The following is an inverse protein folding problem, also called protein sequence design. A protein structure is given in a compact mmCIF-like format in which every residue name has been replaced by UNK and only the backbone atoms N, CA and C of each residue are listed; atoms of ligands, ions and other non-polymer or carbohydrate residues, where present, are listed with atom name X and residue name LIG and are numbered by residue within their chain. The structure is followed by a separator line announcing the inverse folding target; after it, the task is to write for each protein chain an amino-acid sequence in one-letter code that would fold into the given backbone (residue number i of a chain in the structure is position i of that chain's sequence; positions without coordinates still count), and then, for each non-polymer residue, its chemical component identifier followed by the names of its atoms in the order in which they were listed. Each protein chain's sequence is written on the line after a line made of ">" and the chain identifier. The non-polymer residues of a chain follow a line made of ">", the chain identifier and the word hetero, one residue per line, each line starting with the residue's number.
data_IF_817422027101
#
_entry.id   IF_817422027101
#
_cell.length_a   1.000
_cell.length_b   1.000
_cell.length_c   1.000
_cell.angle_alpha   90.00
_cell.angle_beta   90.00
_cell.angle_gamma   90.00
#
_symmetry.space_group_name_H-M   'P 1'
#
loop_
_entity.id
_entity.type
_entity.pdbx_description
1 polymer ?
#
# COMPACT_ATOMS: atom_id res chain seq x y z
N UNK A 1 -23.62 17.98 -17.58
CA UNK A 1 -22.33 17.83 -18.60
C UNK A 1 -21.51 16.90 -18.55
N UNK A 2 -21.11 15.95 -18.92
CA UNK A 2 -19.88 15.42 -18.15
C UNK A 2 -18.59 15.65 -18.88
N UNK A 3 -18.22 16.63 -19.45
CA UNK A 3 -17.32 17.24 -19.80
C UNK A 3 -17.22 18.53 -18.78
N UNK A 4 -18.31 19.34 -18.26
CA UNK A 4 -18.09 20.26 -17.29
C UNK A 4 -18.12 19.77 -16.27
N UNK A 5 -18.36 18.64 -15.52
CA UNK A 5 -18.03 18.22 -14.32
C UNK A 5 -16.61 17.66 -14.28
N UNK A 6 -15.73 17.33 -15.43
CA UNK A 6 -13.87 17.41 -15.52
C UNK A 6 -13.56 19.05 -15.77
N UNK A 7 -13.90 20.02 -16.27
CA UNK A 7 -13.59 21.06 -16.33
C UNK A 7 -13.49 21.55 -14.98
N UNK A 8 -14.58 21.62 -14.42
CA UNK A 8 -15.37 22.03 -12.78
C UNK A 8 -14.07 22.18 -11.85
N UNK A 9 -13.11 20.65 -12.07
CA UNK A 9 -11.79 20.25 -10.92
C UNK A 9 -10.78 21.18 -11.04
N UNK A 10 -10.26 22.24 -11.97
CA UNK A 10 -9.18 23.30 -12.36
C UNK A 10 -9.43 24.23 -11.63
N UNK A 11 -10.92 24.77 -10.96
CA UNK A 11 -11.53 26.30 -11.17
C UNK A 11 -11.68 26.34 -9.00
N UNK A 12 -10.77 27.10 -8.26
CA UNK A 12 -11.40 27.02 -7.10
C UNK A 12 -12.88 27.42 -7.19
N UNK A 13 -13.55 26.82 -5.92
CA UNK A 13 -15.28 27.27 -5.93
C UNK A 13 -15.86 25.72 -7.07
N UNK A 14 -15.22 24.84 -7.29
CA UNK A 14 -15.74 24.37 -8.66
C UNK A 14 -16.63 23.15 -8.02
N UNK A 15 -15.75 22.63 -6.76
CA UNK A 15 -16.41 21.64 -5.88
C UNK A 15 -17.57 21.59 -5.27
N UNK A 16 -18.42 22.70 -5.07
CA UNK A 16 -19.40 22.86 -4.85
C UNK A 16 -20.45 22.75 -5.79
N UNK A 17 -20.00 23.03 -6.94
CA UNK A 17 -20.98 22.93 -7.77
C UNK A 17 -20.83 21.47 -8.34
N UNK A 18 -19.75 20.89 -8.41
CA UNK A 18 -19.59 19.17 -9.05
C UNK A 18 -20.11 18.50 -7.95
N UNK A 19 -20.65 18.99 -7.41
CA UNK A 19 -20.73 17.79 -5.66
C UNK A 19 -22.41 18.09 -5.78
N UNK A 20 -23.01 19.28 -6.47
CA UNK A 20 -24.39 20.02 -6.80
C UNK A 20 -24.89 19.39 -7.62
N UNK A 21 -23.92 19.04 -8.69
CA UNK A 21 -24.03 18.82 -10.37
C UNK A 21 -24.20 16.79 -10.31
N UNK A 22 -23.60 16.63 -9.38
CA UNK A 22 -22.96 15.05 -9.16
C UNK A 22 -24.30 14.74 -8.02
N UNK A 23 -25.00 15.39 -7.32
CA UNK A 23 -26.31 14.98 -6.74
C UNK A 23 -27.66 15.00 -7.52
N UNK A 24 -27.80 15.96 -8.09
CA UNK A 24 -28.56 15.88 -9.40
C UNK A 24 -28.74 15.47 -10.16
N UNK A 25 -27.77 14.78 -10.84
CA UNK A 25 -27.38 13.92 -11.73
C UNK A 25 -28.01 12.27 -11.11
N UNK A 26 -27.95 11.89 -9.95
CA UNK A 26 -28.00 11.04 -9.53
C UNK A 26 -29.27 10.89 -8.95
N UNK A 27 -29.73 12.01 -8.54
CA UNK A 27 -31.78 11.85 -8.00
C UNK A 27 -32.35 11.86 -9.16
N UNK A 28 -32.65 12.43 -10.04
CA UNK A 28 -32.77 12.02 -11.55
C UNK A 28 -32.49 10.71 -12.19
N UNK A 29 -31.55 10.35 -11.71
CA UNK A 29 -31.41 8.65 -12.60
C UNK A 29 -32.19 7.65 -11.47
N UNK A 30 -32.22 7.58 -10.30
CA UNK A 30 -33.02 7.34 -9.19
C UNK A 30 -34.55 7.76 -9.94
N UNK A 31 -35.14 8.33 -10.18
CA UNK A 31 -36.62 8.45 -10.68
C UNK A 31 -36.48 7.88 -11.91
N UNK A 32 -36.15 7.86 -12.58
CA UNK A 32 -36.11 7.80 -14.28
C UNK A 32 -35.68 6.06 -14.25
N UNK A 33 -34.41 5.27 -13.68
CA UNK A 33 -34.77 4.03 -13.67
C UNK A 33 -35.61 3.03 -13.40
N UNK A 34 -36.89 2.91 -14.59
CA UNK A 34 -37.11 2.03 -14.73
C UNK A 34 -36.94 0.39 -14.97
N UNK A 35 -36.91 -0.09 -14.30
CA UNK A 35 -35.94 -1.64 -14.65
C UNK A 35 -37.21 -2.20 -15.87
N UNK A 36 -36.12 -2.80 -16.51
CA UNK A 36 -36.75 -3.57 -17.56
C UNK A 36 -37.02 -2.61 -18.94
N UNK A 37 -35.75 -3.00 -20.05
CA UNK A 37 -35.93 -2.45 -21.52
C UNK A 37 -35.02 -3.04 -21.71
N UNK A 38 -34.47 -4.74 -22.08
CA UNK A 38 -33.47 -5.24 -22.88
C UNK A 38 -33.04 -4.43 -24.05
N UNK A 39 -33.47 -3.24 -24.80
CA UNK A 39 -32.72 -2.35 -25.76
C UNK A 39 -31.44 -1.38 -24.80
N UNK A 40 -30.19 -1.78 -25.11
CA UNK A 40 -29.47 -0.33 -24.90
C UNK A 40 -29.53 0.57 -25.61
N UNK A 41 -29.95 1.75 -25.49
CA UNK A 41 -30.00 2.95 -26.40
C UNK A 41 -28.81 4.01 -25.43
N UNK A 42 -28.98 5.43 -26.50
CA UNK A 42 -27.97 5.99 -26.02
C UNK A 42 -28.10 6.91 -24.88
N UNK A 43 -29.39 6.73 -24.58
CA UNK A 43 -30.30 7.49 -23.50
C UNK A 43 -29.75 6.38 -21.89
N UNK A 44 -29.60 5.71 -22.07
CA UNK A 44 -29.18 4.40 -20.96
C UNK A 44 -27.61 4.47 -20.80
N UNK A 45 -26.89 4.66 -22.31
CA UNK A 45 -25.41 4.81 -22.21
C UNK A 45 -24.95 6.14 -20.99
N UNK A 46 -25.54 7.28 -21.69
CA UNK A 46 -25.51 8.60 -20.98
C UNK A 46 -26.05 8.25 -19.64
N UNK A 47 -27.32 7.78 -18.81
CA UNK A 47 -27.41 7.43 -17.05
C UNK A 47 -26.61 6.59 -16.75
N UNK A 48 -25.59 5.82 -17.32
CA UNK A 48 -24.41 4.91 -17.09
C UNK A 48 -23.85 6.19 -16.95
N UNK A 49 -22.94 6.87 -17.77
CA UNK A 49 -21.61 7.28 -18.15
C UNK A 49 -22.08 8.23 -16.78
N UNK A 50 -23.19 9.19 -16.56
CA UNK A 50 -23.76 10.05 -15.35
C UNK A 50 -23.44 9.34 -14.06
N UNK A 51 -24.19 8.14 -13.83
CA UNK A 51 -23.90 7.69 -12.96
C UNK A 51 -22.44 7.47 -12.31
N UNK A 52 -21.67 7.15 -13.33
CA UNK A 52 -20.03 6.81 -13.19
C UNK A 52 -19.34 8.11 -12.75
N UNK A 53 -19.71 9.32 -13.53
CA UNK A 53 -19.04 10.74 -12.95
C UNK A 53 -19.25 10.73 -12.04
N UNK A 54 -20.63 10.96 -11.27
CA UNK A 54 -20.59 11.43 -10.06
C UNK A 54 -20.53 10.61 -9.19
N UNK A 55 -20.58 8.68 -9.30
CA UNK A 55 -19.63 8.22 -7.73
C UNK A 55 -18.36 8.46 -7.80
N UNK A 56 -17.65 9.04 -9.12
CA UNK A 56 -16.37 8.99 -9.24
C UNK A 56 -16.02 10.68 -8.40
N UNK A 57 -16.85 11.45 -8.71
CA UNK A 57 -16.65 12.78 -8.01
C UNK A 57 -16.87 12.22 -6.37
N UNK A 58 -18.38 11.35 -6.31
CA UNK A 58 -18.27 11.15 -5.07
C UNK A 58 -17.50 11.03 -3.65
N UNK A 59 -16.85 9.87 -4.48
CA UNK A 59 -15.54 8.98 -4.32
C UNK A 59 -13.81 10.05 -3.33
N UNK A 60 -14.10 11.09 -3.92
CA UNK A 60 -13.10 12.37 -3.25
C UNK A 60 -13.38 12.50 -2.70
N UNK A 61 -14.41 12.84 -1.70
CA UNK A 61 -15.29 13.50 -0.30
C UNK A 61 -15.73 12.63 0.86
N UNK A 62 -14.60 11.28 0.34
CA UNK A 62 -15.82 9.83 0.94
C UNK A 62 -14.21 9.50 2.02
N UNK A 63 -13.13 10.22 1.67
CA UNK A 63 -11.77 10.16 2.61
C UNK A 63 -11.90 10.55 4.01
N UNK A 64 -10.56 10.50 4.56
CA UNK A 64 -10.70 10.67 5.86
C UNK A 64 -10.84 12.52 6.63
N UNK A 65 -11.23 13.00 6.33
CA UNK A 65 -11.78 14.35 6.22
C UNK A 65 -13.13 14.43 5.50
N UNK A 66 -13.99 13.40 5.80
CA UNK A 66 -15.32 13.01 5.47
C UNK A 66 -16.23 13.93 6.49
N UNK A 67 -16.36 14.46 7.79
CA UNK A 67 -16.69 15.09 8.71
C UNK A 67 -16.82 16.28 8.39
N UNK A 68 -15.56 16.83 7.71
CA UNK A 68 -15.25 18.18 7.74
C UNK A 68 -15.98 18.51 5.97
N UNK A 69 -16.07 17.77 5.33
CA UNK A 69 -16.20 17.74 3.76
C UNK A 69 -17.78 17.68 4.15
N UNK A 70 -18.53 17.24 5.15
CA UNK A 70 -19.98 17.16 5.50
C UNK A 70 -20.29 18.61 5.65
N UNK A 71 -19.60 19.08 6.40
CA UNK A 71 -19.73 20.47 6.97
C UNK A 71 -19.68 21.82 5.96
N UNK A 72 -18.52 21.26 4.92
CA UNK A 72 -18.14 21.90 3.79
C UNK A 72 -19.09 22.56 2.75
N UNK A 73 -19.87 20.88 2.66
CA UNK A 73 -20.71 21.03 0.87
C UNK A 73 -21.97 20.52 0.98
N UNK A 74 -22.73 21.47 0.99
CA UNK A 74 -23.98 21.33 1.57
C UNK A 74 -24.98 20.62 0.48
N UNK A 75 -24.16 20.19 -0.30
CA UNK A 75 -25.16 19.06 -1.28
C UNK A 75 -24.43 17.53 -1.27
N UNK A 76 -23.59 17.46 -0.23
CA UNK A 76 -22.80 16.14 -0.08
C UNK A 76 -23.94 15.34 0.78
N UNK A 77 -24.61 15.58 1.66
CA UNK A 77 -25.22 14.81 2.63
C UNK A 77 -26.57 14.30 1.31
N UNK A 78 -27.06 14.56 0.42
CA UNK A 78 -28.15 14.69 -0.31
C UNK A 78 -27.77 13.90 -1.65
N UNK A 79 -26.26 14.25 -2.13
CA UNK A 79 -25.68 13.26 -2.86
C UNK A 79 -25.07 12.22 -2.33
N UNK A 80 -24.48 11.61 -1.20
CA UNK A 80 -24.66 10.10 -0.43
C UNK A 80 -25.60 9.74 -0.49
N UNK A 81 -26.71 9.95 0.20
CA UNK A 81 -28.16 9.38 0.20
C UNK A 81 -28.79 9.14 -1.43
N UNK A 82 -28.62 9.45 -2.18
CA UNK A 82 -28.80 9.26 -3.77
C UNK A 82 -27.89 7.76 -4.10
N UNK A 83 -27.18 7.85 -3.69
CA UNK A 83 -26.12 6.78 -4.26
C UNK A 83 -26.12 5.67 -3.04
N UNK A 84 -26.41 6.17 -1.98
CA UNK A 84 -26.92 5.08 -1.49
C UNK A 84 -27.93 3.91 -1.61
N UNK A 85 -29.07 4.91 -2.18
CA UNK A 85 -30.58 4.32 -2.59
C UNK A 85 -30.29 3.64 -3.99
N UNK A 86 -29.51 4.00 -5.01
CA UNK A 86 -28.73 3.71 -5.71
C UNK A 86 -28.00 2.08 -5.55
N UNK A 87 -27.34 2.02 -4.78
CA UNK A 87 -26.55 0.98 -4.61
C UNK A 87 -27.50 -0.21 -3.51
N UNK A 88 -27.88 0.10 -2.34
CA UNK A 88 -28.87 -0.73 -1.94
C UNK A 88 -29.79 -1.72 -2.62
N UNK A 89 -29.81 -1.63 -4.19
CA UNK A 89 -30.83 -2.60 -4.63
C UNK A 89 -30.08 -3.64 -5.43
N UNK A 90 -30.47 -4.93 -5.16
CA UNK A 90 -29.37 -5.91 -5.03
C UNK A 90 -29.58 -6.04 -6.77
N UNK A 91 -30.53 -6.05 -6.99
CA UNK A 91 -30.40 -6.43 -8.39
C UNK A 91 -29.09 -5.28 -9.21
N UNK A 92 -28.61 -4.14 -8.70
CA UNK A 92 -27.35 -3.40 -9.28
C UNK A 92 -26.38 -2.87 -8.01
N UNK A 93 -26.12 -4.56 -7.78
CA UNK A 93 -24.83 -4.91 -7.34
C UNK A 93 -23.07 -4.03 -7.87
N UNK A 94 -23.76 -4.20 -9.25
CA UNK A 94 -22.85 -3.60 -10.45
C UNK A 94 -22.44 -2.35 -9.74
N UNK A 95 -23.08 -1.42 -9.00
CA UNK A 95 -23.07 0.56 -8.91
C UNK A 95 -22.24 0.33 -8.12
N UNK A 96 -22.54 -0.20 -6.54
CA UNK A 96 -21.90 -0.44 -5.45
C UNK A 96 -20.31 -1.52 -5.75
N UNK A 97 -20.19 -2.18 -6.43
CA UNK A 97 -19.14 -2.54 -6.89
C UNK A 97 -18.39 -1.52 -7.62
N UNK A 98 -18.53 -0.33 -8.52
CA UNK A 98 -18.44 0.50 -9.09
C UNK A 98 -17.68 1.29 -8.34
N UNK A 99 -18.71 1.94 -6.98
CA UNK A 99 -18.06 3.27 -6.10
C UNK A 99 -16.76 2.30 -5.02
N UNK A 100 -16.97 1.51 -4.78
CA UNK A 100 -15.67 0.58 -3.88
C UNK A 100 -14.84 0.63 -4.71
N UNK A 101 -14.31 0.14 -5.87
CA UNK A 101 -13.51 0.40 -7.48
C UNK A 101 -13.21 1.73 -6.83
N UNK A 102 -14.14 2.80 -6.87
CA UNK A 102 -12.85 4.15 -7.34
C UNK A 102 -12.57 4.55 -5.71
N UNK A 103 -13.01 4.36 -4.50
CA UNK A 103 -12.64 4.70 -3.35
C UNK A 103 -11.35 3.71 -3.28
N UNK A 104 -11.29 2.46 -3.51
CA UNK A 104 -9.98 2.08 -3.67
C UNK A 104 -8.97 2.48 -4.63
N UNK A 105 -9.10 3.08 -5.38
CA UNK A 105 -8.20 3.90 -6.55
C UNK A 105 -7.86 5.02 -5.91
N UNK A 106 -9.01 5.75 -5.61
CA UNK A 106 -7.97 6.86 -4.62
C UNK A 106 -7.51 7.18 -3.69
N UNK A 107 -7.71 5.87 -2.54
CA UNK A 107 -7.09 5.68 -1.46
C UNK A 107 -5.57 5.64 -1.62
N UNK A 108 -4.69 5.80 -1.12
CA UNK A 108 -2.96 5.86 -0.86
C UNK A 108 -3.04 4.77 -0.25
N UNK A 109 -3.83 4.24 0.84
CA UNK A 109 -3.65 2.98 1.65
C UNK A 109 -4.81 2.02 0.83
N UNK A 110 -5.04 1.95 -0.13
CA UNK A 110 -5.86 1.09 -0.77
C UNK A 110 -6.72 0.47 -0.63
N UNK A 111 -6.97 -1.28 0.02
CA UNK A 111 -8.24 -1.95 0.13
C UNK A 111 -8.43 -1.66 1.67
N UNK A 112 -7.39 -2.19 2.25
CA UNK A 112 -7.33 -2.43 3.70
C UNK A 112 -7.88 -1.04 4.09
N UNK A 113 -7.76 -0.26 4.31
CA UNK A 113 -7.92 1.56 4.56
C UNK A 113 -9.06 1.63 4.23
N UNK A 114 -9.75 1.22 2.87
CA UNK A 114 -11.38 1.61 3.13
C UNK A 114 -12.16 0.18 3.53
N UNK A 115 -11.77 -0.56 3.39
CA UNK A 115 -12.38 -1.55 4.30
C UNK A 115 -12.23 -1.07 6.02
N UNK A 116 -11.57 -0.75 6.65
CA UNK A 116 -11.61 0.02 7.99
C UNK A 116 -12.59 0.94 7.81
N UNK A 117 -12.56 1.93 7.04
CA UNK A 117 -13.23 3.36 6.69
C UNK A 117 -14.79 2.63 6.95
N UNK A 118 -14.84 1.41 5.92
CA UNK A 118 -16.52 1.25 5.75
C UNK A 118 -16.66 0.37 6.40
N UNK A 119 -16.43 0.06 8.16
CA UNK A 119 -16.44 -0.35 9.27
C UNK A 119 -17.73 0.78 9.93
N UNK A 120 -17.49 2.03 9.62
CA UNK A 120 -18.17 3.40 10.33
C UNK A 120 -19.38 3.13 9.66
N UNK A 121 -20.81 3.46 10.37
CA UNK A 121 -22.37 2.99 10.14
C UNK A 121 -22.06 3.96 8.95
N UNK A 122 -21.96 5.06 8.71
CA UNK A 122 -21.90 6.02 7.09
C UNK A 122 -21.61 5.48 5.99
N UNK A 123 -20.52 4.29 6.28
CA UNK A 123 -20.10 3.82 5.32
C UNK A 123 -19.99 2.06 4.76
N UNK A 124 -21.52 1.91 5.86
CA UNK A 124 -21.72 0.18 5.86
C UNK A 124 -22.37 -0.13 4.76
N UNK A 125 -22.94 0.45 4.05
CA UNK A 125 -23.23 -0.16 3.03
C UNK A 125 -23.14 0.01 1.43
N UNK A 126 -21.40 0.35 1.75
CA UNK A 126 -21.07 0.32 0.35
C UNK A 126 -20.22 -1.07 0.35
N UNK A 127 -19.97 -1.59 1.46
CA UNK A 127 -18.92 -2.92 1.60
C UNK A 127 -20.44 -3.89 1.25
N UNK A 128 -19.66 -4.87 0.26
CA UNK A 128 -20.11 -6.05 0.07
C UNK A 128 -20.75 -7.00 1.13
N UNK A 129 -22.19 -7.44 1.52
CA UNK A 129 -22.01 -9.13 2.43
C UNK A 129 -21.01 -9.68 2.55
N UNK A 130 -20.60 -10.40 1.20
CA UNK A 130 -19.72 -11.70 1.07
C UNK A 130 -18.21 -11.10 1.31
N UNK A 131 -18.00 -9.51 1.47
CA UNK A 131 -16.40 -9.07 1.65
C UNK A 131 -16.24 -9.28 3.54
N UNK A 132 -17.27 -9.43 4.13
CA UNK A 132 -16.69 -9.02 6.09
C UNK A 132 -16.41 -10.39 6.05
N UNK A 133 -15.98 -11.71 5.13
CA UNK A 133 -15.78 -13.30 5.25
C UNK A 133 -14.64 -13.16 5.30
N UNK A 134 -14.02 -12.07 4.31
CA UNK A 134 -12.45 -12.30 4.34
C UNK A 134 -11.22 -11.07 5.17
N UNK A 135 -11.43 -12.00 6.28
CA UNK A 135 -10.79 -11.19 7.72
C UNK A 135 -9.15 -11.00 7.17
N UNK A 136 -8.65 -12.12 6.20
CA UNK A 136 -7.22 -12.05 6.34
C UNK A 136 -6.52 -11.10 5.25
N UNK A 137 -5.57 -10.06 5.49
CA UNK A 137 -4.95 -9.76 4.14
C UNK A 137 -4.49 -10.32 3.16
N UNK A 138 -4.57 -9.06 1.89
CA UNK A 138 -4.00 -9.99 0.76
C UNK A 138 -2.52 -10.49 1.09
N UNK A 139 -1.66 -11.73 1.02
CA UNK A 139 -0.29 -11.81 1.15
C UNK A 139 0.55 -11.18 0.06
N UNK A 140 1.12 -10.23 0.45
CA UNK A 140 2.47 -9.11 -0.36
C UNK A 140 3.01 -10.16 -0.85
N UNK A 141 3.60 -11.25 -0.50
CA UNK A 141 4.83 -12.32 -1.17
C UNK A 141 4.47 -13.17 -2.04
N UNK A 142 3.39 -13.02 -2.47
CA UNK A 142 3.06 -13.60 -3.75
C UNK A 142 4.17 -13.19 -4.84
N UNK A 143 4.90 -12.06 -4.54
CA UNK A 143 5.35 -11.54 -5.74
C UNK A 143 6.36 -12.61 -6.10
N UNK A 144 6.67 -13.77 -5.25
CA UNK A 144 7.87 -14.70 -5.20
C UNK A 144 7.56 -15.59 -6.24
N UNK A 145 6.04 -15.81 -6.70
CA UNK A 145 5.50 -16.67 -7.54
C UNK A 145 5.32 -17.94 -6.59
N UNK A 146 5.62 -19.19 -7.59
CA UNK A 146 4.87 -20.18 -7.24
C UNK A 146 5.72 -21.25 -6.14
N UNK A 147 7.29 -20.62 -6.04
CA UNK A 147 8.28 -21.42 -5.04
C UNK A 147 7.95 -20.94 -3.78
N UNK A 148 7.92 -19.66 -3.50
CA UNK A 148 7.26 -19.14 -2.03
C UNK A 148 5.70 -19.56 -1.87
N UNK A 149 4.90 -19.83 -3.10
CA UNK A 149 3.45 -20.29 -2.10
C UNK A 149 3.47 -21.38 -1.89
N UNK A 150 4.22 -22.58 -2.73
CA UNK A 150 4.73 -23.66 -2.41
C UNK A 150 5.19 -24.05 -0.86
N UNK A 151 6.50 -23.00 -0.67
CA UNK A 151 6.74 -23.47 0.94
C UNK A 151 5.49 -22.80 1.88
N UNK A 152 4.89 -21.54 1.37
CA UNK A 152 3.77 -21.43 1.90
C UNK A 152 2.64 -21.88 2.89
N UNK A 153 1.88 -22.71 1.75
CA UNK A 153 1.47 -24.17 1.73
C UNK A 153 1.65 -25.24 2.77
N UNK A 154 3.19 -25.42 2.48
CA UNK A 154 3.67 -26.55 3.42
C UNK A 154 3.70 -26.26 4.66
N UNK A 155 3.97 -25.35 4.98
CA UNK A 155 4.52 -24.58 6.19
C UNK A 155 2.87 -24.47 7.08
N UNK A 156 1.87 -23.78 6.45
CA UNK A 156 0.34 -23.78 6.44
C UNK A 156 -0.07 -25.07 7.18
N UNK A 157 0.34 -26.26 5.82
CA UNK A 157 0.01 -27.41 6.12
C UNK A 157 0.73 -28.10 7.51
N UNK A 158 1.94 -28.27 8.12
CA UNK A 158 2.54 -28.02 8.74
C UNK A 158 2.19 -27.68 9.94
N UNK A 159 1.37 -26.52 10.56
CA UNK A 159 0.87 -26.21 11.59
C UNK A 159 -0.03 -26.35 11.52
N UNK A 160 -1.02 -26.78 10.81
CA UNK A 160 -2.16 -27.61 10.82
C UNK A 160 -2.30 -29.04 11.46
N UNK A 161 -1.28 -29.62 10.91
CA UNK A 161 -1.51 -31.17 10.88
C UNK A 161 0.35 -31.80 11.99
N UNK A 162 0.71 -30.89 12.56
CA UNK A 162 1.34 -30.59 13.52
C UNK A 162 2.85 -31.60 13.04
N UNK A 163 3.02 -31.56 11.63
CA UNK A 163 3.88 -32.28 11.05
C UNK A 163 4.77 -31.81 10.21
N UNK A 164 6.03 -31.25 10.25
CA UNK A 164 7.52 -31.14 9.28
C UNK A 164 7.84 -31.86 8.53
N UNK A 165 7.35 -32.92 8.31
CA UNK A 165 8.03 -33.79 6.93
C UNK A 165 7.58 -33.43 5.57
N UNK A 166 6.41 -33.34 5.56
CA UNK A 166 6.06 -32.60 4.20
C UNK A 166 6.63 -31.11 3.85
N UNK A 167 6.97 -30.50 4.82
CA UNK A 167 7.49 -29.06 4.43
C UNK A 167 8.86 -29.19 4.15
N UNK A 168 9.62 -30.41 4.87
CA UNK A 168 11.13 -30.63 4.48
C UNK A 168 11.17 -31.13 2.94
N UNK A 169 10.20 -31.94 2.86
CA UNK A 169 10.67 -32.61 1.49
C UNK A 169 10.13 -31.88 0.57
N UNK A 170 9.71 -30.56 0.33
CA UNK A 170 9.17 -29.29 -0.42
C UNK A 170 10.44 -28.48 -0.42
N UNK A 171 10.59 -27.91 1.05
CA UNK A 171 12.05 -27.60 0.27
C UNK A 171 13.02 -28.02 -0.05
N UNK A 172 13.35 -29.25 0.19
CA UNK A 172 14.39 -30.05 -0.47
C UNK A 172 14.23 -30.10 -2.03
N UNK A 173 13.17 -30.26 -2.70
CA UNK A 173 12.64 -30.46 -4.06
C UNK A 173 12.68 -28.97 -4.62
N UNK A 174 12.92 -27.94 -3.67
CA UNK A 174 13.06 -26.87 -4.87
C UNK A 174 14.31 -26.83 -5.60
N UNK A 175 13.79 -26.27 -6.61
CA UNK A 175 14.78 -25.49 -7.67
C UNK A 175 15.31 -24.14 -7.11
N UNK A 176 16.04 -24.36 -6.47
CA UNK A 176 16.50 -22.98 -5.79
C UNK A 176 17.65 -22.67 -5.72
N UNK A 177 18.64 -22.09 -5.35
CA UNK A 177 19.76 -21.73 -4.57
C UNK A 177 18.96 -21.60 -3.24
N UNK A 178 20.68 -22.11 -2.22
CA UNK A 178 20.26 -22.46 -0.75
C UNK A 178 19.42 -20.79 0.22
N UNK A 179 20.14 -19.91 -0.22
CA UNK A 179 19.95 -18.52 -0.17
C UNK A 179 18.65 -17.82 -0.54
N UNK A 180 17.84 -18.44 -1.88
CA UNK A 180 16.66 -17.94 -1.89
C UNK A 180 15.85 -19.15 -1.53
N UNK A 181 16.34 -20.15 -1.34
CA UNK A 181 15.13 -21.24 -0.13
C UNK A 181 14.94 -20.59 0.97
N UNK A 182 15.62 -20.22 1.70
CA UNK A 182 15.82 -19.34 3.23
C UNK A 182 15.11 -18.07 3.12
N UNK A 183 14.82 -17.35 2.03
CA UNK A 183 14.13 -15.93 1.69
C UNK A 183 12.86 -17.06 1.90
N UNK A 184 12.56 -17.76 1.17
CA UNK A 184 10.90 -18.76 1.37
C UNK A 184 10.44 -19.13 2.30
N UNK A 185 11.54 -19.46 2.96
CA UNK A 185 11.25 -20.04 4.67
C UNK A 185 10.78 -18.62 5.41
N UNK A 186 11.85 -17.86 5.69
CA UNK A 186 11.45 -16.43 6.63
C UNK A 186 9.97 -15.71 5.49
N UNK A 187 9.81 -16.13 4.70
CA UNK A 187 8.90 -15.52 4.23
C UNK A 187 7.73 -15.52 4.40
N UNK A 188 7.70 -17.32 4.16
CA UNK A 188 6.30 -18.35 4.72
C UNK A 188 6.32 -18.08 6.55
N UNK A 189 7.20 -18.23 7.45
CA UNK A 189 7.36 -17.87 8.91
C UNK A 189 6.19 -16.93 9.17
N UNK A 190 6.87 -15.53 8.72
CA UNK A 190 6.25 -14.74 9.30
C UNK A 190 5.09 -14.30 8.54
N UNK A 191 4.74 -14.79 7.19
CA UNK A 191 3.12 -15.12 7.01
C UNK A 191 2.43 -15.50 7.45
N UNK A 192 2.55 -17.34 7.52
CA UNK A 192 1.35 -18.34 8.82
C UNK A 192 1.77 -17.82 10.17
N UNK A 193 2.72 -17.41 10.87
CA UNK A 193 3.43 -17.57 12.18
C UNK A 193 3.20 -16.00 12.67
N UNK A 194 3.66 -15.14 12.31
CA UNK A 194 3.94 -13.42 12.76
C UNK A 194 2.38 -12.78 12.53
N UNK A 195 1.64 -12.85 11.30
CA UNK A 195 0.74 -12.53 11.14
C UNK A 195 -0.21 -12.88 11.61
N UNK A 196 -0.62 -14.33 12.27
CA UNK A 196 -1.17 -14.57 13.29
C UNK A 196 -1.64 -14.30 14.42
N UNK A 197 -0.53 -13.37 14.76
CA UNK A 197 -0.68 -12.38 16.55
C UNK A 197 -1.41 -11.40 15.91
N UNK A 198 -1.88 -10.69 14.69
CA UNK A 198 -2.57 -9.61 14.38
C UNK A 198 -3.84 -9.91 15.01
N UNK A 199 -4.46 -10.77 14.67
CA UNK A 199 -5.88 -11.53 14.68
C UNK A 199 -6.60 -10.91 15.79
N UNK A 200 -7.96 -10.26 16.06
CA UNK A 200 -8.43 -9.84 17.06
C UNK A 200 -9.77 -10.94 17.96
N UNK A 201 -9.47 -12.18 17.48
CA UNK A 201 -10.29 -13.01 17.91
C UNK A 201 -9.05 -13.71 18.92
N UNK A 202 -9.73 -13.08 20.07
CA UNK A 202 -8.79 -13.26 21.24
C UNK A 202 -8.31 -14.51 21.78
N UNK A 203 -7.15 -14.85 22.54
CA UNK A 203 -6.48 -15.34 23.65
C UNK A 203 -6.47 -16.71 23.45
N UNK A 204 -7.02 -17.42 22.53
CA UNK A 204 -6.82 -19.19 22.41
C UNK A 204 -6.95 -19.88 21.01
N UNK A 205 -7.03 -18.89 19.60
CA UNK A 205 -6.78 -19.07 18.58
C UNK A 205 -5.19 -19.02 17.81
N UNK A 206 -4.24 -18.97 18.42
CA UNK A 206 -3.11 -18.34 18.22
C UNK A 206 -2.62 -19.94 17.84
N UNK A 207 -1.15 -20.04 17.13
CA UNK A 207 -0.98 -21.10 17.02
C UNK A 207 -0.53 -22.26 18.77
N UNK A 208 -0.54 -23.07 18.62
CA UNK A 208 -0.28 -23.60 19.99
C UNK A 208 1.39 -23.82 19.99
N UNK A 209 1.80 -23.23 21.57
CA UNK A 209 3.33 -23.39 21.90
C UNK A 209 4.07 -24.76 21.25
N UNK A 210 3.49 -25.59 21.77
CA UNK A 210 4.15 -27.23 20.94
C UNK A 210 4.64 -26.75 19.67
N UNK A 211 4.10 -26.75 18.92
CA UNK A 211 3.91 -26.52 16.88
C UNK A 211 5.10 -25.38 17.28
N UNK A 212 5.16 -24.12 17.91
CA UNK A 212 6.15 -23.23 17.84
C UNK A 212 7.48 -24.04 18.13
N UNK A 213 7.50 -24.79 19.17
CA UNK A 213 8.73 -25.69 19.32
C UNK A 213 9.34 -26.34 18.53
N UNK A 214 8.32 -27.20 17.96
CA UNK A 214 8.63 -27.87 16.48
C UNK A 214 8.88 -27.72 15.60
N UNK A 215 8.66 -26.10 15.14
CA UNK A 215 9.11 -25.57 14.06
C UNK A 215 10.13 -24.79 14.69
N UNK A 216 10.67 -24.40 15.53
CA UNK A 216 12.17 -24.00 16.28
C UNK A 216 12.92 -25.18 16.31
N UNK A 217 12.89 -25.94 16.71
CA UNK A 217 13.61 -27.19 16.37
C UNK A 217 14.13 -27.73 14.76
N UNK A 218 12.99 -28.07 13.92
CA UNK A 218 12.97 -28.06 12.64
C UNK A 218 13.97 -26.55 11.93
N UNK A 219 13.86 -25.60 12.09
CA UNK A 219 14.61 -24.39 11.57
C UNK A 219 16.28 -24.40 12.07
N UNK A 220 16.36 -25.02 13.43
CA UNK A 220 17.29 -25.25 14.11
C UNK A 220 17.89 -26.12 13.16
N UNK A 221 17.75 -27.33 12.36
CA UNK A 221 18.31 -28.51 11.69
C UNK A 221 18.47 -27.98 10.12
N UNK A 222 17.95 -27.00 10.26
CA UNK A 222 18.19 -26.49 8.62
C UNK A 222 19.66 -26.11 8.80
N UNK A 223 20.71 -27.05 7.71
CA UNK A 223 21.74 -27.18 7.76
C UNK A 223 22.61 -25.74 6.46
N UNK A 224 21.73 -25.51 5.50
CA UNK A 224 21.68 -24.27 4.88
C UNK A 224 21.43 -22.61 5.19
N UNK A 225 20.47 -22.84 6.43
CA UNK A 225 20.54 -22.12 7.03
C UNK A 225 21.16 -20.90 8.08
N UNK A 226 22.16 -19.84 7.65
CA UNK A 226 22.62 -19.66 8.16
C UNK A 226 22.13 -18.98 9.86
N UNK A 227 23.23 -19.15 11.04
CA UNK A 227 22.85 -18.88 12.38
C UNK A 227 22.09 -17.54 12.37
N UNK A 228 22.53 -16.12 11.60
CA UNK A 228 21.75 -14.96 11.92
C UNK A 228 20.32 -15.44 11.54
N UNK A 229 20.41 -16.00 10.66
CA UNK A 229 18.49 -15.92 9.82
C UNK A 229 17.66 -17.15 10.48
N UNK A 230 18.91 -18.44 11.64
CA UNK A 230 17.65 -19.02 12.59
C UNK A 230 17.26 -17.70 13.78
N UNK A 231 18.15 -17.08 14.07
CA UNK A 231 17.52 -16.15 15.21
C UNK A 231 16.58 -15.48 14.43
N UNK A 232 16.80 -14.52 13.42
CA UNK A 232 15.71 -14.19 12.77
C UNK A 232 14.72 -14.86 12.91
N UNK A 233 14.51 -16.43 12.24
CA UNK A 233 13.25 -17.15 12.66
C UNK A 233 12.55 -16.92 13.54
N UNK A 234 13.83 -17.47 14.50
CA UNK A 234 13.55 -17.29 16.04
C UNK A 234 12.08 -15.97 16.47
N UNK A 235 12.47 -14.93 16.31
CA UNK A 235 12.24 -13.87 16.29
C UNK A 235 10.71 -13.47 15.56
N UNK A 236 10.47 -14.43 14.48
CA UNK A 236 9.49 -14.52 13.89
C UNK A 236 8.17 -15.43 14.61
N UNK A 237 8.84 -16.79 15.24
CA UNK A 237 7.86 -17.40 15.82
C UNK A 237 7.46 -16.29 17.43
N UNK A 238 7.91 -15.93 18.12
CA UNK A 238 7.78 -15.07 18.85
C UNK A 238 7.28 -13.65 19.07
N UNK A 239 6.98 -13.65 17.76
CA UNK A 239 6.35 -12.20 17.23
C UNK A 239 7.29 -11.09 17.59
N UNK A 240 8.65 -11.01 17.98
CA UNK A 240 9.25 -9.91 18.08
C UNK A 240 9.14 -9.31 19.57
N UNK A 241 9.20 -10.56 20.39
CA UNK A 241 9.31 -10.10 21.46
C UNK A 241 9.99 -9.30 22.63
N UNK A 242 11.23 -9.62 21.97
CA UNK A 242 12.84 -8.75 22.15
C UNK A 242 12.91 -7.10 22.30
N UNK A 243 13.40 -6.67 22.95
CA UNK A 243 13.17 -5.20 23.17
C UNK A 243 13.98 -4.69 21.84
N UNK A 244 14.73 -5.22 20.83
CA UNK A 244 15.24 -4.86 20.12
C UNK A 244 14.08 -5.14 18.18
N UNK A 245 13.16 -5.76 18.66
CA UNK A 245 12.21 -6.10 17.31
C UNK A 245 10.85 -5.08 17.60
N UNK A 246 10.53 -4.88 18.56
CA UNK A 246 9.12 -4.62 18.75
C UNK A 246 8.64 -2.83 17.41
N UNK A 247 9.59 -2.73 16.52
CA UNK A 247 9.13 -2.15 15.51
C UNK A 247 8.30 -3.03 14.46
N UNK A 248 9.16 -4.18 14.43
CA UNK A 248 8.19 -5.09 13.68
C UNK A 248 7.38 -6.48 14.52
N UNK A 249 7.11 -6.01 15.99
CA UNK A 249 5.50 -6.62 16.17
C UNK A 249 4.49 -6.19 15.63
N UNK A 250 4.01 -7.70 15.54
CA UNK A 250 2.51 -7.30 15.07
C UNK A 250 1.04 -7.50 16.05
N UNK A 251 0.45 -6.43 16.23
CA UNK A 251 -0.74 -6.58 17.06
C UNK A 251 -2.23 -6.57 16.61
N UNK A 252 -3.48 -6.63 17.40
CA UNK A 252 -4.24 -6.42 16.67
C UNK A 252 -4.96 -5.24 16.96
N UNK A 253 -4.34 -3.69 17.16
CA UNK A 253 -4.50 -2.71 17.26
C UNK A 253 -3.82 -1.87 16.56
N UNK A 254 -3.04 -2.43 15.30
CA UNK A 254 -2.42 -1.64 14.36
C UNK A 254 -2.84 -1.47 13.17
N UNK A 255 -2.71 -0.33 12.86
CA UNK A 255 -3.11 0.34 11.35
C UNK A 255 -3.01 -0.68 10.33
N UNK A 256 -3.81 -0.78 9.33
CA UNK A 256 -3.89 -1.14 8.12
C UNK A 256 -2.42 -0.81 7.89
N UNK A 257 -2.30 0.56 7.53
CA UNK A 257 -0.78 1.35 7.11
C UNK A 257 0.50 0.37 7.63
N UNK A 258 0.16 0.70 9.47
CA UNK A 258 1.59 0.55 9.97
C UNK A 258 1.90 -1.35 9.41
N UNK A 259 0.86 -2.24 9.55
CA UNK A 259 0.73 -3.65 8.97
C UNK A 259 1.66 -3.52 7.48
N UNK A 260 1.42 -2.83 6.90
CA UNK A 260 2.27 -2.89 5.21
C UNK A 260 3.32 -2.78 6.30
N UNK A 261 3.57 -1.59 6.29
CA UNK A 261 4.73 -0.89 6.35
C UNK A 261 5.39 -2.28 7.03
N UNK A 262 4.89 -2.85 8.34
CA UNK A 262 5.66 -3.93 8.70
C UNK A 262 6.22 -5.24 7.93
N UNK A 263 4.86 -5.46 6.93
CA UNK A 263 5.20 -6.12 5.79
C UNK A 263 6.73 -5.86 5.06
N UNK A 264 6.62 -4.70 4.33
CA UNK A 264 7.18 -4.09 3.33
C UNK A 264 8.98 -4.12 4.49
N UNK A 265 9.21 -3.57 5.86
CA UNK A 265 9.98 -3.38 6.41
C UNK A 265 11.06 -5.57 6.43
N UNK A 266 9.83 -6.43 6.63
CA UNK A 266 9.97 -7.20 6.74
C UNK A 266 11.10 -8.03 5.25
N UNK A 267 10.05 -7.87 4.48
CA UNK A 267 10.62 -8.14 3.39
C UNK A 267 11.71 -7.48 3.00
N UNK A 268 12.04 -6.07 3.09
CA UNK A 268 13.84 -5.84 2.84
C UNK A 268 14.39 -6.23 3.80
N UNK A 269 14.23 -6.34 5.18
CA UNK A 269 15.28 -7.36 5.73
C UNK A 269 15.34 -8.86 5.18
N UNK A 270 14.13 -9.48 5.07
CA UNK A 270 14.40 -11.27 4.95
C UNK A 270 15.49 -10.56 3.46
N UNK A 271 15.36 -10.39 2.43
CA UNK A 271 15.78 -10.05 1.36
C UNK A 271 17.46 -9.49 1.39
N UNK A 272 17.05 -8.57 1.79
CA UNK A 272 18.98 -8.16 2.47
C UNK A 272 19.83 -9.10 3.11
N UNK A 273 19.04 -9.65 3.86
CA UNK A 273 19.92 -11.06 4.55
C UNK A 273 20.41 -11.98 4.19
N UNK A 274 19.10 -12.85 3.07
CA UNK A 274 19.31 -13.91 2.36
C UNK A 274 20.27 -13.49 1.10
N UNK A 275 19.94 -12.22 0.14
CA UNK A 275 20.32 -12.02 -1.11
C UNK A 275 21.26 -10.93 -0.97
N UNK A 276 22.40 -10.73 -0.85
CA UNK A 276 23.17 -9.85 -0.09
C UNK A 276 23.59 -9.78 -2.05
N UNK A 277 23.57 -8.36 -2.27
CA UNK A 277 24.21 -7.93 -3.80
C UNK A 277 24.92 -6.62 -3.54
N UNK A 278 25.78 -6.36 -3.97
CA UNK A 278 26.53 -5.27 -4.38
C UNK A 278 26.45 -4.08 -3.58
N UNK A 279 25.28 -3.46 -4.71
CA UNK A 279 24.77 -2.71 -4.85
C UNK A 279 23.43 -1.94 -3.93
N UNK A 280 23.18 -3.27 -2.97
CA UNK A 280 22.15 -2.64 -2.03
C UNK A 280 22.73 -2.68 -0.77
N UNK A 281 24.36 -2.46 -0.55
CA UNK A 281 25.60 -2.37 0.30
C UNK A 281 24.78 -1.28 1.11
N UNK A 282 24.78 0.03 0.03
CA UNK A 282 24.77 1.10 0.83
C UNK A 282 23.71 1.32 1.67
N UNK A 283 22.31 0.50 1.02
CA UNK A 283 21.08 0.25 1.78
C UNK A 283 21.36 -0.65 3.24
N UNK A 284 21.71 -1.44 2.69
CA UNK A 284 22.15 -2.41 4.07
C UNK A 284 23.00 -1.91 5.46
N UNK A 285 23.90 -0.45 4.82
CA UNK A 285 24.60 -0.11 5.83
C UNK A 285 23.70 0.91 6.84
N UNK A 286 22.79 1.71 5.39
CA UNK A 286 21.93 2.24 6.06
C UNK A 286 20.80 1.93 6.94
N UNK A 287 20.23 0.68 6.68
CA UNK A 287 19.87 -0.44 7.69
C UNK A 287 19.85 -0.36 9.02
N UNK A 288 21.10 -1.69 9.25
CA UNK A 288 22.08 -2.45 10.07
C UNK A 288 23.23 -1.95 10.21
N UNK A 289 23.84 -0.70 10.07
CA UNK A 289 25.48 0.08 10.50
C UNK A 289 25.11 1.42 10.32
N UNK A 290 24.66 2.20 10.67
CA UNK A 290 23.92 3.71 9.94
C UNK A 290 25.09 4.46 10.53
N UNK A 291 26.18 4.13 11.47
CA UNK A 291 27.48 4.96 11.87
C UNK A 291 28.46 5.04 10.69
N UNK A 292 28.56 4.15 9.60
CA UNK A 292 29.07 3.92 8.46
C UNK A 292 28.64 4.84 6.97
N UNK A 293 27.44 5.33 7.40
CA UNK A 293 26.74 6.08 6.90
C UNK A 293 26.96 7.51 6.74
N UNK A 294 27.33 7.80 8.27
CA UNK A 294 27.16 9.13 9.11
C UNK A 294 27.44 10.50 7.46
N UNK A 295 28.17 10.45 7.10
CA UNK A 295 29.16 11.13 5.95
C UNK A 295 28.80 10.54 4.42
N UNK A 296 27.81 10.17 4.27
CA UNK A 296 26.78 9.39 2.66
C UNK A 296 26.69 9.95 1.92
N UNK A 297 26.04 10.79 0.87
CA UNK A 297 25.35 10.84 0.16
C UNK A 297 24.07 10.00 -0.29
N UNK A 298 22.94 9.93 0.06
CA UNK A 298 21.98 8.96 0.55
C UNK A 298 21.22 9.40 -0.95
N UNK A 299 20.65 8.47 -1.30
CA UNK A 299 19.48 8.03 -2.79
C UNK A 299 18.78 9.01 -2.39
N UNK A 300 18.36 9.95 -3.20
CA UNK A 300 16.91 10.77 -3.65
C UNK A 300 17.08 12.12 -2.34
N UNK A 301 18.42 12.44 -2.55
CA UNK A 301 19.07 13.69 -1.86
C UNK A 301 19.29 15.11 -2.86
N UNK A 302 18.75 15.93 -2.24
CA UNK A 302 18.89 17.04 -3.36
C UNK A 302 20.54 17.45 -3.60
N UNK A 303 20.90 17.01 -5.17
CA UNK A 303 21.95 17.74 -5.45
C UNK A 303 22.15 19.58 -5.44
N UNK A 304 22.77 20.49 -5.12
CA UNK A 304 22.65 21.50 -5.72
C UNK A 304 24.04 21.64 -6.54
N UNK A 305 23.89 21.92 -8.16
CA UNK A 305 24.66 21.81 -9.40
C UNK A 305 25.49 23.11 -9.22
N UNK A 306 24.96 24.11 -7.94
CA UNK A 306 25.58 25.87 -8.27
C UNK A 306 26.70 25.48 -8.27
N UNK A 307 27.43 24.53 -6.92
CA UNK A 307 28.68 25.05 -6.77
C UNK A 307 29.92 24.82 -8.47
N UNK A 308 30.07 23.46 -8.99
CA UNK A 308 29.78 22.65 -10.22
C UNK A 308 29.84 23.92 -11.41
N UNK A 309 28.65 24.73 -11.74
CA UNK A 309 28.62 25.33 -12.31
C UNK A 309 28.99 26.74 -12.22
N UNK A 310 29.03 27.07 -10.86
CA UNK A 310 30.35 27.80 -10.58
C UNK A 310 32.03 28.02 -10.81
N UNK A 311 32.19 26.60 -10.83
CA UNK A 311 33.54 26.43 -11.29
C UNK A 311 33.63 26.13 -12.56
N UNK A 312 32.92 25.46 -13.20
CA UNK A 312 32.60 26.23 -14.56
C UNK A 312 32.85 27.09 -15.62
N UNK A 313 32.03 27.54 -15.04
CA UNK A 313 32.11 29.36 -15.24
C UNK A 313 33.14 30.09 -14.74
N UNK A 314 33.75 30.13 -13.86
CA UNK A 314 35.26 30.16 -13.58
C UNK A 314 36.29 29.78 -14.52
N UNK A 315 36.15 28.62 -14.15
CA UNK A 315 37.21 27.97 -15.97
C UNK A 315 36.98 28.28 -17.12
N UNK A 316 35.45 28.90 -17.34
CA UNK A 316 35.42 29.54 -19.23
C UNK A 316 35.89 30.79 -19.31
N UNK A 317 35.89 31.30 -17.80
CA UNK A 317 36.00 32.86 -18.06
C UNK A 317 37.50 32.89 -18.31
N UNK A 318 38.49 32.20 -18.26
CA UNK A 318 39.65 31.52 -17.98
C UNK A 318 40.29 31.87 -19.56
N UNK A 319 39.05 31.27 -20.23
CA UNK A 319 39.80 31.16 -22.17
C UNK A 319 38.94 31.81 -22.54
N UNK A 320 37.86 32.88 -22.28
CA UNK A 320 37.66 34.09 -23.28
C UNK A 320 38.30 35.38 -23.41
N UNK A 321 39.34 35.43 -24.22
CA UNK A 321 40.28 36.91 -24.06
C UNK A 321 39.27 37.86 -24.98
N UNK A 322 38.09 37.68 -25.39
CA UNK A 322 37.40 39.04 -26.02
C UNK A 322 35.52 38.71 -25.74
N UNK A 323 35.34 40.13 -24.52
CA UNK A 323 34.12 39.94 -24.42
C UNK A 323 33.33 39.58 -22.71
N UNK A 324 33.18 40.54 -22.09
CA UNK A 324 32.57 40.59 -20.32
C UNK A 324 32.60 39.29 -19.55
N UNK A 325 33.45 39.39 -18.54
CA UNK A 325 33.93 37.80 -17.64
C UNK A 325 31.79 37.72 -16.79
N UNK A 326 31.23 36.37 -16.78
CA UNK A 326 30.11 36.07 -16.25
C UNK A 326 30.15 36.97 -14.84
N UNK A 327 28.97 37.57 -14.72
CA UNK A 327 28.83 38.27 -13.22
C UNK A 327 27.58 37.22 -12.30
N UNK A 328 28.01 37.10 -11.44
CA UNK A 328 27.17 36.77 -10.36
C UNK A 328 26.05 37.31 -9.85
N UNK A 329 24.58 37.14 -9.36
CA UNK A 329 23.89 38.15 -8.82
C UNK A 329 23.54 37.04 -8.06
N UNK A 330 22.63 37.87 -6.75
CA UNK A 330 21.61 37.09 -6.08
C UNK A 330 20.52 38.05 -5.74
N UNK A 331 19.29 37.14 -6.01
CA UNK A 331 17.91 37.92 -5.73
C UNK A 331 17.52 37.66 -4.08
N UNK A 332 16.59 38.88 -4.14
CA UNK A 332 16.24 39.19 -2.89
C UNK A 332 16.13 37.98 -1.69
N UNK A 333 15.21 37.10 -2.23
CA UNK A 333 15.00 35.67 -1.99
C UNK A 333 16.33 34.18 -2.02
N UNK A 334 17.64 35.03 -1.92
CA UNK A 334 18.78 34.12 -2.07
C UNK A 334 19.18 33.51 -3.15
N UNK A 335 18.43 33.25 -3.96
CA UNK A 335 18.90 32.09 -5.18
C UNK A 335 19.74 33.00 -6.10
N UNK A 336 20.72 32.51 -6.17
CA UNK A 336 22.13 32.78 -6.83
C UNK A 336 21.87 32.85 -8.55
N UNK A 337 21.88 33.73 -9.70
CA UNK A 337 21.93 33.47 -11.09
C UNK A 337 23.53 34.32 -11.77
N UNK A 338 23.41 33.92 -12.80
CA UNK A 338 24.79 34.43 -13.66
C UNK A 338 23.67 34.87 -14.88
N UNK A 339 24.86 36.53 -15.43
CA UNK A 339 24.00 36.49 -16.57
C UNK A 339 25.28 36.66 -17.18
N UNK A 340 25.69 35.92 -18.68
CA UNK A 340 26.28 35.66 -19.47
C UNK A 340 25.65 36.31 -20.50
N UNK A 341 26.52 37.89 -21.74
CA UNK A 341 26.23 38.75 -22.64
C UNK A 341 26.29 37.78 -24.01
#
# INVERSE_FOLDING_TARGET
>A
DVETVKLLKAKEGGENIQISLASRILDRTLRTIHVTSNSLNVNCLKDIAGIRASLDVLSTYLGDDFTDNVRRFKALPKCLEAAKHLCSNSSRSVIQSFLLKQLVRYDPNGIDAVKERCKREEFKWIMPPQSEEQTKSPDTFIIHHQNYHTVREALGKAILTSNVDDLNIVIENLQAQPSVRSCYVLLALFREVTTSFSHPNGEDDGIPTRILGKLSRYIEGIQYLPNELKGLAGNFLTNFENANGQLLQLSSRQSSNDRRLIELLVHFLVVMKCLPHRLLQPLMNLAFNPALMMNAFIPTMPHDDGPEVMRAIENASGMLITYRQPKWYECPNGHRYVVTE
#
